data_IF_745066727893
#
_entry.id   IF_745066727893
#
_cell.length_a   1.000
_cell.length_b   1.000
_cell.length_c   1.000
_cell.angle_alpha   90.00
_cell.angle_beta   90.00
_cell.angle_gamma   90.00
#
_symmetry.space_group_name_H-M   'P 1'
#
loop_
_entity.id
_entity.type
_entity.pdbx_description
1 polymer ?
#
# COMPACT_ATOMS: atom_id res chain seq x y z
N UNK A 1 21.68 16.02 39.75
CA UNK A 1 22.01 14.30 39.40
C UNK A 1 21.26 14.46 38.11
N UNK A 2 21.49 14.74 36.85
CA UNK A 2 21.50 14.92 35.63
C UNK A 2 21.58 13.44 34.68
N UNK A 3 21.04 13.43 33.57
CA UNK A 3 21.28 12.93 32.51
C UNK A 3 19.45 11.64 32.99
N UNK A 4 18.53 12.09 32.18
CA UNK A 4 18.19 11.92 31.19
C UNK A 4 18.25 10.47 29.91
N UNK A 5 16.65 9.98 30.38
CA UNK A 5 16.48 9.34 29.72
C UNK A 5 16.45 8.97 28.18
N UNK A 6 17.54 8.12 27.79
CA UNK A 6 18.18 7.72 26.53
C UNK A 6 17.42 6.32 26.04
N UNK A 7 15.84 6.81 25.57
CA UNK A 7 15.41 5.64 25.04
C UNK A 7 15.99 6.40 23.10
N UNK A 8 16.56 5.55 22.56
CA UNK A 8 16.73 5.65 21.04
C UNK A 8 15.46 6.25 20.10
N UNK A 9 15.77 7.26 19.33
CA UNK A 9 14.08 7.60 18.81
C UNK A 9 14.41 6.64 17.39
N UNK A 10 13.31 5.58 17.57
CA UNK A 10 12.84 4.50 17.04
C UNK A 10 12.25 5.33 15.86
N UNK A 11 12.42 5.58 14.54
CA UNK A 11 12.17 5.66 13.50
C UNK A 11 11.20 7.20 13.18
N UNK A 12 12.15 8.41 12.42
CA UNK A 12 11.29 9.18 11.84
C UNK A 12 10.34 8.15 10.75
N UNK A 13 9.03 7.97 11.16
CA UNK A 13 8.64 7.89 9.98
C UNK A 13 8.27 8.51 9.15
N UNK A 14 8.50 8.69 7.79
CA UNK A 14 8.76 9.83 6.78
C UNK A 14 7.59 10.27 6.80
N UNK A 15 7.45 11.64 7.20
CA UNK A 15 5.69 12.47 7.31
C UNK A 15 5.60 11.98 5.97
N UNK A 16 3.95 11.67 6.06
CA UNK A 16 2.73 11.84 5.21
C UNK A 16 3.62 12.33 3.88
N UNK A 17 3.79 11.92 3.16
CA UNK A 17 3.46 12.01 1.54
C UNK A 17 2.41 11.86 1.62
N UNK A 18 1.18 12.26 1.58
CA UNK A 18 -0.32 12.11 1.18
C UNK A 18 -0.62 12.30 -0.19
N UNK A 19 0.65 11.94 -1.37
CA UNK A 19 0.68 11.48 -2.54
C UNK A 19 0.07 10.01 -2.26
N UNK A 20 -1.15 9.13 -2.57
CA UNK A 20 -1.49 7.73 -2.76
C UNK A 20 -0.73 7.07 -4.59
N UNK A 21 0.73 6.75 -3.90
CA UNK A 21 1.37 6.60 -5.31
C UNK A 21 0.58 5.82 -5.98
N UNK A 22 0.67 5.96 -7.33
CA UNK A 22 -0.45 5.65 -8.56
C UNK A 22 0.85 4.35 -9.07
N UNK A 23 -0.06 3.61 -8.91
CA UNK A 23 0.36 2.28 -9.82
C UNK A 23 -0.48 1.24 -10.84
N UNK A 24 -0.05 0.79 -11.45
CA UNK A 24 -0.68 -0.03 -12.58
C UNK A 24 -0.76 -1.88 -12.04
N UNK A 25 -1.72 -2.08 -12.13
CA UNK A 25 -2.25 -3.51 -11.71
C UNK A 25 -1.14 -4.55 -12.82
N UNK A 26 -0.84 -4.87 -12.44
CA UNK A 26 0.12 -6.00 -13.48
C UNK A 26 -0.38 -7.24 -13.03
N UNK A 27 -0.41 -8.15 -12.07
CA UNK A 27 -0.91 -9.12 -12.27
C UNK A 27 -2.28 -8.73 -11.10
N UNK A 28 -3.51 -9.84 -11.64
CA UNK A 28 -4.73 -9.91 -10.41
C UNK A 28 -5.26 -11.10 -10.52
N UNK A 29 -5.19 -11.86 -9.11
CA UNK A 29 -5.77 -12.98 -9.04
C UNK A 29 -6.67 -12.77 -8.33
N UNK A 30 -8.46 -13.03 -8.67
CA UNK A 30 -10.04 -12.59 -8.25
C UNK A 30 -9.89 -13.77 -7.51
N UNK A 31 -9.40 -15.54 -8.09
CA UNK A 31 -9.87 -16.20 -6.95
C UNK A 31 -9.24 -16.34 -5.41
N UNK A 32 -7.65 -16.16 -5.79
CA UNK A 32 -6.85 -16.01 -4.59
C UNK A 32 -6.69 -14.85 -3.71
N UNK A 33 -7.95 -13.69 -4.45
CA UNK A 33 -7.91 -11.98 -3.50
C UNK A 33 -6.51 -11.83 -3.33
N UNK A 34 -5.53 -11.69 -4.05
CA UNK A 34 -4.44 -11.28 -4.39
C UNK A 34 -3.96 -10.45 -5.66
N UNK A 35 -3.05 -9.54 -5.38
CA UNK A 35 -2.25 -9.39 -6.87
C UNK A 35 -1.19 -7.92 -6.56
N UNK A 36 -0.09 -8.00 -8.04
CA UNK A 36 0.63 -7.22 -7.69
C UNK A 36 0.46 -5.87 -8.77
N UNK A 37 0.62 -4.39 -7.64
CA UNK A 37 1.05 -3.24 -8.53
C UNK A 37 2.38 -3.26 -9.23
N UNK A 38 2.62 -2.52 -10.49
CA UNK A 38 3.36 -2.03 -10.39
C UNK A 38 3.32 -0.72 -10.38
N UNK A 39 4.37 -0.32 -9.50
CA UNK A 39 4.74 1.32 -9.04
C UNK A 39 5.48 2.02 -10.07
N UNK A 40 5.05 3.14 -10.08
CA UNK A 40 5.88 4.41 -11.16
C UNK A 40 7.63 4.09 -11.34
N UNK A 41 8.37 3.68 -9.84
CA UNK A 41 9.25 3.34 -9.58
C UNK A 41 9.93 1.88 -10.44
N UNK A 42 8.79 1.53 -11.14
CA UNK A 42 8.73 -0.25 -11.78
C UNK A 42 8.80 -0.87 -10.97
N UNK A 43 8.43 -0.94 -9.59
CA UNK A 43 8.57 -1.83 -8.15
C UNK A 43 7.52 -2.64 -8.71
N UNK A 44 7.15 -4.40 -7.75
CA UNK A 44 6.07 -4.72 -8.02
C UNK A 44 6.16 -4.95 -6.49
N UNK A 45 4.78 -3.82 -6.00
CA UNK A 45 3.98 -3.98 -4.58
C UNK A 45 3.07 -5.18 -4.94
N UNK A 46 3.23 -5.99 -3.66
CA UNK A 46 2.03 -7.04 -3.75
C UNK A 46 1.16 -6.24 -2.75
N UNK A 47 -0.60 -6.66 -2.81
CA UNK A 47 -1.20 -6.37 -2.21
C UNK A 47 -2.36 -7.20 -2.16
N UNK A 48 -2.84 -7.43 -1.01
CA UNK A 48 -4.08 -8.16 -1.00
C UNK A 48 -5.38 -8.05 0.05
N UNK A 49 -6.47 -8.54 -0.50
CA UNK A 49 -7.85 -8.02 -0.53
C UNK A 49 -7.85 -8.35 1.23
N UNK A 50 -7.52 -8.74 1.71
CA UNK A 50 -8.19 -9.29 3.10
C UNK A 50 -7.05 -7.93 4.02
N UNK A 51 -6.21 -7.45 3.28
CA UNK A 51 -5.55 -6.30 4.48
C UNK A 51 -5.80 -5.03 3.57
N UNK A 52 -6.41 -4.83 2.05
CA UNK A 52 -6.75 -3.44 1.37
C UNK A 52 -7.99 -3.19 1.88
N UNK A 53 -7.80 -1.80 2.42
CA UNK A 53 -9.30 -1.23 2.22
C UNK A 53 -9.64 -0.27 1.05
N UNK A 54 -10.74 -0.75 0.10
CA UNK A 54 -10.79 -0.39 -1.13
C UNK A 54 -11.38 0.98 -0.75
N UNK A 55 -11.25 2.14 -1.30
CA UNK A 55 -11.69 3.38 -1.19
C UNK A 55 -12.59 3.99 -2.52
N UNK A 56 -13.52 4.54 -1.98
CA UNK A 56 -14.77 4.93 -3.85
C UNK A 56 -15.49 3.89 -3.44
N UNK A 57 -16.26 3.94 -5.19
CA UNK A 57 -17.58 3.23 -5.06
C UNK A 57 -17.39 2.62 -6.01
N UNK A 58 -15.69 1.84 -6.30
CA UNK A 58 -14.92 0.78 -7.45
C UNK A 58 -14.51 -0.04 -5.86
N UNK A 59 -15.12 -1.61 -6.04
CA UNK A 59 -14.29 -2.15 -5.74
C UNK A 59 -13.36 -3.58 -6.46
N UNK A 60 -13.49 -4.31 -5.56
CA UNK A 60 -12.37 -5.81 -6.21
C UNK A 60 -12.68 -6.51 -7.55
N UNK A 61 -13.91 -5.97 -7.83
CA UNK A 61 -14.52 -6.73 -8.80
C UNK A 61 -14.32 -5.71 -9.93
N UNK A 62 -14.04 -4.80 -10.38
CA UNK A 62 -13.24 -3.28 -11.31
C UNK A 62 -12.36 -3.65 -11.39
N UNK A 63 -11.47 -4.53 -10.56
CA UNK A 63 -10.06 -4.68 -10.67
C UNK A 63 -9.71 -5.84 -12.13
N UNK A 64 -8.52 -5.28 -12.55
CA UNK A 64 -8.26 -6.14 -13.60
C UNK A 64 -6.88 -5.23 -14.11
N UNK A 65 -6.07 -6.15 -14.66
CA UNK A 65 -4.57 -6.38 -15.11
C UNK A 65 -4.35 -5.08 -16.17
N UNK A 66 -3.58 -3.93 -15.98
CA UNK A 66 -3.63 -2.75 -17.25
C UNK A 66 -4.29 -1.85 -16.22
N UNK A 67 -5.41 -1.52 -15.14
CA UNK A 67 -5.78 -0.66 -14.69
C UNK A 67 -4.90 -0.26 -13.69
N UNK A 68 -5.31 1.28 -13.93
CA UNK A 68 -4.31 2.57 -13.00
C UNK A 68 -5.14 2.57 -11.62
N UNK A 69 -4.62 2.17 -10.52
CA UNK A 69 -5.01 2.38 -9.17
C UNK A 69 -3.68 2.85 -8.18
N UNK A 70 -4.98 3.93 -7.07
CA UNK A 70 -3.80 4.51 -6.22
C UNK A 70 -3.71 3.58 -4.96
N UNK A 71 -2.85 3.76 -4.65
CA UNK A 71 -2.96 3.13 -3.25
C UNK A 71 -1.98 3.53 -2.32
N UNK A 72 -1.88 2.75 -1.04
CA UNK A 72 -1.32 3.44 0.03
C UNK A 72 -0.71 2.70 0.76
N UNK A 73 0.56 2.30 1.31
CA UNK A 73 1.56 1.92 1.75
C UNK A 73 1.27 1.92 3.24
N UNK A 74 0.88 1.08 3.97
CA UNK A 74 0.91 1.37 5.48
C UNK A 74 1.64 0.12 6.57
N UNK A 75 2.43 0.34 7.23
CA UNK A 75 3.60 -0.17 8.00
C UNK A 75 2.83 -1.27 8.58
N UNK A 76 2.94 -2.82 8.84
CA UNK A 76 2.39 -3.22 9.37
C UNK A 76 3.59 -4.53 10.18
N UNK A 77 3.36 -5.26 10.69
CA UNK A 77 4.23 -6.31 11.30
C UNK A 77 4.86 -6.96 10.56
N UNK A 78 4.75 -6.98 9.13
CA UNK A 78 5.54 -7.79 8.26
C UNK A 78 5.70 -6.89 7.22
N UNK A 79 6.29 -5.56 7.15
CA UNK A 79 6.56 -4.60 6.42
C UNK A 79 5.42 -3.74 5.83
N UNK A 80 6.14 -2.79 4.85
CA UNK A 80 5.26 -2.53 3.81
C UNK A 80 4.55 -2.96 3.25
N UNK A 81 3.01 -2.93 3.58
CA UNK A 81 1.69 -3.76 2.50
C UNK A 81 0.97 -2.50 2.45
N UNK A 82 0.12 -2.76 1.15
CA UNK A 82 -1.36 -1.71 0.83
C UNK A 82 -2.30 -2.48 2.34
N UNK A 83 -2.44 -1.24 2.47
CA UNK A 83 -3.82 -0.94 3.39
C UNK A 83 -4.80 -0.39 3.04
N UNK A 84 -4.65 0.18 1.99
CA UNK A 84 -5.70 1.52 0.96
C UNK A 84 -5.45 1.31 -0.30
N UNK A 85 -7.18 1.20 -1.46
CA UNK A 85 -6.79 0.97 -2.72
C UNK A 85 -7.62 2.12 -3.56
N UNK A 86 -7.49 2.76 -3.95
CA UNK A 86 -8.76 3.01 -4.49
C UNK A 86 -8.21 2.75 -6.39
N UNK A 87 -9.19 2.42 -6.91
CA UNK A 87 -9.23 2.37 -8.59
C UNK A 87 -10.18 4.02 -9.08
N UNK A 88 -9.05 3.73 -9.88
CA UNK A 88 -10.12 5.42 -11.09
C UNK A 88 -10.67 5.00 -12.36
#
# INVERSE_FOLDING_TARGET
MSSEENKPPASEAPEAAEKFPRGRVQRWFPQSRYGFIKDRNGRDVYFNLDEVRFVGGKDHRDLREGLEVGYDLGWTSHGEHVVKMKIY
#
